data_IF_300473971914
#
_entry.id   IF_300473971914
#
_cell.length_a   1.000
_cell.length_b   1.000
_cell.length_c   1.000
_cell.angle_alpha   90.00
_cell.angle_beta   90.00
_cell.angle_gamma   90.00
#
_symmetry.space_group_name_H-M   'P 1'
#
loop_
_entity.id
_entity.type
_entity.pdbx_description
1 polymer ?
#
# COMPACT_ATOMS: atom_id res chain seq x y z
N UNK A 1 22.02 54.99 21.50
CA UNK A 1 22.09 53.26 21.77
C UNK A 1 21.14 52.62 21.24
N UNK A 2 21.34 52.21 20.07
CA UNK A 2 20.36 51.57 18.89
C UNK A 2 19.83 50.09 19.70
N UNK A 3 19.34 49.62 20.16
CA UNK A 3 19.07 48.23 20.31
C UNK A 3 18.80 47.35 19.51
N UNK A 4 19.45 46.63 18.66
CA UNK A 4 19.53 45.84 17.46
C UNK A 4 17.98 45.04 17.75
N UNK A 5 17.25 44.71 17.02
CA UNK A 5 16.01 43.62 16.89
C UNK A 5 16.27 42.30 16.87
N UNK A 6 16.25 41.42 18.23
CA UNK A 6 16.84 39.74 18.09
C UNK A 6 16.03 39.25 17.45
N UNK A 7 16.36 39.00 16.10
CA UNK A 7 15.60 37.81 15.01
C UNK A 7 15.95 36.94 15.00
N UNK A 8 15.89 35.69 16.32
CA UNK A 8 15.87 34.91 16.39
C UNK A 8 15.07 34.27 16.13
N UNK A 9 14.95 33.21 14.99
CA UNK A 9 13.33 32.71 14.47
C UNK A 9 12.90 31.44 15.35
N UNK A 10 11.76 32.15 15.72
CA UNK A 10 10.80 31.83 16.64
C UNK A 10 10.42 30.48 16.17
N UNK A 11 10.73 29.25 17.26
CA UNK A 11 11.02 27.99 17.00
C UNK A 11 9.23 27.62 16.99
N UNK A 12 8.78 27.43 16.14
CA UNK A 12 7.48 27.14 16.14
C UNK A 12 6.92 25.76 16.94
N UNK A 13 6.33 26.17 18.14
CA UNK A 13 5.52 25.58 19.00
C UNK A 13 4.71 24.83 17.99
N UNK A 14 5.11 23.19 18.00
CA UNK A 14 4.14 22.30 17.46
C UNK A 14 3.13 21.76 18.47
N UNK A 15 2.22 22.24 18.29
CA UNK A 15 0.86 22.02 19.23
C UNK A 15 0.06 20.77 18.98
N UNK A 16 0.42 20.39 19.87
CA UNK A 16 -0.41 18.53 19.93
C UNK A 16 -1.37 18.67 19.24
N UNK A 17 -2.04 18.01 18.38
CA UNK A 17 -3.37 18.23 17.84
C UNK A 17 -3.47 18.86 16.67
N UNK A 18 -2.70 19.36 16.41
CA UNK A 18 -2.48 20.96 15.37
C UNK A 18 -2.33 20.31 13.79
N UNK A 19 -2.54 20.85 12.83
CA UNK A 19 -2.76 20.71 11.35
C UNK A 19 -0.74 20.46 11.29
N UNK A 20 -0.26 20.88 11.86
CA UNK A 20 1.39 20.78 11.42
C UNK A 20 1.70 19.42 12.58
N UNK A 21 1.53 19.14 13.12
CA UNK A 21 1.64 17.23 13.91
C UNK A 21 0.98 16.38 12.76
N UNK A 22 -0.34 16.66 12.61
CA UNK A 22 -0.96 15.47 11.92
C UNK A 22 -0.39 15.43 10.54
N UNK A 23 -0.05 16.11 9.81
CA UNK A 23 1.23 16.64 8.62
C UNK A 23 2.67 15.50 8.85
N UNK A 24 3.12 15.94 9.99
CA UNK A 24 4.14 14.94 10.79
C UNK A 24 3.97 13.84 10.71
N UNK A 25 2.86 13.34 11.19
CA UNK A 25 2.36 11.88 11.40
C UNK A 25 2.21 11.11 10.12
N UNK A 26 1.40 11.70 9.35
CA UNK A 26 1.30 11.50 7.90
C UNK A 26 2.66 10.99 6.75
N UNK A 27 3.74 11.61 7.15
CA UNK A 27 5.07 12.01 6.03
C UNK A 27 5.72 11.02 7.02
N UNK A 28 5.21 10.31 8.18
CA UNK A 28 5.99 9.24 8.83
C UNK A 28 5.40 7.75 8.98
N UNK A 29 4.17 7.76 8.82
CA UNK A 29 3.16 6.70 8.83
C UNK A 29 2.96 6.21 7.31
N UNK A 30 2.62 6.94 6.39
CA UNK A 30 1.84 6.70 5.05
C UNK A 30 2.40 5.26 4.59
N UNK A 31 3.30 5.26 4.41
CA UNK A 31 4.15 4.15 3.98
C UNK A 31 3.88 3.08 4.32
N UNK A 32 4.19 2.87 5.90
CA UNK A 32 3.44 1.87 7.15
C UNK A 32 1.89 1.55 6.70
N UNK A 33 1.52 2.61 6.66
CA UNK A 33 -0.01 2.48 6.76
C UNK A 33 -0.71 1.49 4.92
N UNK A 34 0.23 2.15 4.39
CA UNK A 34 -0.03 1.19 2.72
C UNK A 34 0.39 -0.32 2.91
N UNK A 35 1.83 -0.63 3.31
CA UNK A 35 2.27 -1.67 3.26
C UNK A 35 1.13 -3.02 4.53
N UNK A 36 0.39 -2.08 5.79
CA UNK A 36 -0.41 -2.88 6.32
C UNK A 36 -1.91 -2.84 5.56
N UNK A 37 -2.02 -2.02 4.80
CA UNK A 37 -3.91 -2.62 3.99
C UNK A 37 -2.95 -3.58 3.19
N UNK A 38 -2.09 -3.30 2.16
CA UNK A 38 -1.27 -4.51 1.43
C UNK A 38 -1.08 -5.77 2.03
N UNK A 39 -0.71 -6.16 3.53
CA UNK A 39 -0.50 -6.99 4.18
C UNK A 39 -1.94 -7.40 4.47
N UNK A 40 -2.84 -6.91 5.07
CA UNK A 40 -3.98 -7.30 5.26
C UNK A 40 -4.68 -7.81 4.19
N UNK A 41 -5.35 -7.75 3.02
CA UNK A 41 -5.34 -8.45 1.83
C UNK A 41 -4.32 -9.66 2.01
N UNK A 42 -3.45 -9.62 2.07
CA UNK A 42 -2.19 -11.19 1.56
C UNK A 42 -2.77 -11.57 2.96
N UNK A 43 -3.18 -11.59 4.40
CA UNK A 43 -2.99 -12.47 5.45
C UNK A 43 -4.82 -13.09 5.29
N UNK A 44 -5.68 -12.32 4.75
CA UNK A 44 -7.28 -12.23 4.79
C UNK A 44 -6.82 -13.39 3.36
N UNK A 45 -6.45 -13.13 2.22
CA UNK A 45 -6.28 -14.13 1.52
C UNK A 45 -5.94 -15.37 1.55
N UNK A 46 -4.57 -15.39 2.35
CA UNK A 46 -4.55 -16.44 2.46
C UNK A 46 -4.86 -17.42 4.01
N UNK A 47 -5.46 -16.72 4.67
CA UNK A 47 -6.87 -17.18 5.75
C UNK A 47 -7.76 -18.35 4.66
N UNK A 48 -8.29 -17.37 3.56
CA UNK A 48 -9.25 -17.89 2.88
C UNK A 48 -8.85 -18.86 2.52
N UNK A 49 -7.41 -18.98 1.81
CA UNK A 49 -7.19 -20.00 1.06
C UNK A 49 -7.32 -21.47 1.83
N UNK A 50 -6.38 -21.35 3.21
CA UNK A 50 -6.37 -22.05 4.02
C UNK A 50 -7.48 -22.83 4.78
N UNK A 51 -8.40 -22.30 4.71
CA UNK A 51 -9.61 -22.75 5.22
C UNK A 51 -10.80 -23.28 4.38
N UNK A 52 -10.37 -23.47 2.93
CA UNK A 52 -11.02 -24.16 1.78
C UNK A 52 -10.32 -25.10 0.91
N UNK A 53 -10.92 -25.89 0.58
CA UNK A 53 -10.53 -26.90 -0.49
C UNK A 53 -11.64 -26.73 -1.84
N UNK A 54 -12.02 -25.72 -1.77
CA UNK A 54 -13.52 -25.69 -2.89
C UNK A 54 -12.44 -24.40 -3.98
N UNK A 55 -12.85 -24.95 -5.42
CA UNK A 55 -12.24 -24.23 -6.11
C UNK A 55 -12.37 -22.81 -6.19
N UNK A 56 -13.47 -22.27 -6.06
CA UNK A 56 -14.15 -21.11 -6.55
C UNK A 56 -13.56 -20.01 -4.96
N UNK A 57 -13.49 -20.93 -4.25
CA UNK A 57 -13.19 -20.38 -2.83
C UNK A 57 -11.46 -20.33 -3.03
N UNK A 58 -10.81 -21.21 -3.40
CA UNK A 58 -9.51 -21.20 -4.04
C UNK A 58 -9.11 -20.11 -4.90
N UNK A 59 -10.02 -19.94 -5.99
CA UNK A 59 -9.35 -18.35 -7.02
C UNK A 59 -9.53 -17.75 -6.39
N UNK A 60 -11.04 -17.11 -5.51
CA UNK A 60 -11.05 -16.03 -4.42
C UNK A 60 -10.22 -15.58 -3.29
N UNK A 61 -9.27 -16.40 -2.96
CA UNK A 61 -8.19 -16.50 -2.06
C UNK A 61 -7.24 -16.06 -3.01
N UNK A 62 -6.63 -16.45 -3.59
CA UNK A 62 -5.81 -16.48 -4.79
C UNK A 62 -6.17 -14.87 -5.13
N UNK A 63 -6.84 -14.64 -5.91
CA UNK A 63 -7.35 -12.80 -6.20
C UNK A 63 -6.83 -12.04 -4.90
N UNK A 64 -7.14 -12.16 -3.57
CA UNK A 64 -7.19 -11.47 -2.38
C UNK A 64 -6.04 -11.30 -2.35
N UNK A 65 -4.94 -12.76 -1.95
CA UNK A 65 -4.10 -12.91 -1.86
C UNK A 65 -3.12 -11.77 -2.94
N UNK A 66 -3.11 -12.21 -4.40
CA UNK A 66 -2.78 -10.75 -5.39
C UNK A 66 -2.92 -9.67 -5.45
N UNK A 67 -3.72 -8.97 -4.34
CA UNK A 67 -4.17 -7.83 -4.12
C UNK A 67 -3.25 -7.37 -3.25
N UNK A 68 -2.87 -7.77 -1.94
CA UNK A 68 -1.67 -7.93 -0.68
C UNK A 68 -0.24 -7.74 -1.96
N UNK A 69 -0.34 -8.59 -2.44
CA UNK A 69 1.27 -9.22 -2.71
C UNK A 69 0.97 -9.24 -4.87
N UNK A 70 1.04 -7.98 -5.32
CA UNK A 70 0.84 -7.94 -6.85
C UNK A 70 1.95 -8.37 -7.75
N UNK A 71 2.99 -8.36 -7.12
CA UNK A 71 3.94 -9.02 -8.14
C UNK A 71 4.31 -10.38 -7.69
N UNK A 72 3.33 -11.38 -6.75
CA UNK A 72 2.98 -12.80 -7.17
C UNK A 72 3.08 -13.58 -8.35
N UNK A 73 1.83 -12.92 -9.12
CA UNK A 73 2.15 -13.47 -10.62
C UNK A 73 3.04 -13.12 -11.38
N UNK A 74 3.92 -12.08 -11.56
CA UNK A 74 5.21 -11.64 -12.23
C UNK A 74 6.05 -12.71 -12.13
N UNK A 75 6.22 -12.96 -10.77
CA UNK A 75 7.28 -14.41 -10.36
C UNK A 75 7.22 -15.34 -10.77
N UNK A 76 5.65 -16.05 -11.27
CA UNK A 76 5.30 -17.26 -11.68
C UNK A 76 5.18 -17.82 -10.34
N UNK A 77 4.60 -17.55 -9.22
CA UNK A 77 4.06 -17.91 -7.80
C UNK A 77 2.41 -17.92 -8.07
N UNK A 78 2.07 -19.52 -7.98
CA UNK A 78 2.46 -20.75 -7.18
C UNK A 78 3.15 -21.73 -8.26
N UNK A 79 3.44 -21.68 -9.48
CA UNK A 79 4.05 -22.51 -10.42
C UNK A 79 4.96 -22.60 -10.73
N UNK A 80 5.99 -22.02 -9.98
CA UNK A 80 7.41 -22.35 -9.44
C UNK A 80 7.58 -21.67 -7.87
N UNK A 81 8.10 -22.55 -7.27
CA UNK A 81 8.19 -22.65 -5.63
C UNK A 81 9.61 -22.67 -5.74
N UNK A 82 9.94 -21.68 -4.36
CA UNK A 82 11.50 -21.26 -4.21
C UNK A 82 11.09 -19.84 -3.07
N UNK A 83 11.78 -20.11 -2.03
CA UNK A 83 11.76 -19.61 -1.17
C UNK A 83 12.79 -17.93 -1.33
N UNK A 84 13.51 -17.83 -2.64
CA UNK A 84 14.06 -16.79 -2.66
C UNK A 84 12.55 -15.83 -3.48
N UNK A 85 12.62 -16.35 -4.02
CA UNK A 85 11.12 -15.78 -5.29
C UNK A 85 10.20 -15.47 -4.56
N UNK A 86 9.31 -15.97 -3.68
CA UNK A 86 8.43 -15.92 -2.37
C UNK A 86 9.72 -14.72 -1.74
N UNK A 87 10.11 -14.19 -1.29
CA UNK A 87 11.00 -13.07 -0.58
C UNK A 87 10.83 -11.78 -1.56
N UNK A 88 11.30 -12.61 -3.00
CA UNK A 88 11.31 -10.81 -3.75
C UNK A 88 9.79 -10.41 -4.02
N UNK A 89 8.90 -11.40 -4.15
CA UNK A 89 7.51 -11.05 -4.08
C UNK A 89 6.97 -10.08 -3.01
N UNK A 90 7.60 -10.51 -2.01
CA UNK A 90 6.45 -9.66 -0.52
C UNK A 90 7.34 -8.50 -0.15
N UNK A 91 8.68 -8.87 -0.44
CA UNK A 91 9.77 -7.11 0.04
C UNK A 91 9.27 -6.36 -1.28
N UNK A 92 9.11 -6.78 -2.57
CA UNK A 92 8.72 -5.84 -3.72
C UNK A 92 7.32 -5.67 -3.91
N UNK A 93 6.37 -6.28 -3.35
CA UNK A 93 4.82 -5.72 -3.30
C UNK A 93 5.18 -5.22 -1.86
N UNK A 94 5.91 -5.15 -0.57
CA UNK A 94 5.78 -4.47 0.31
C UNK A 94 6.67 -3.03 0.00
N UNK A 95 7.41 -2.66 -0.76
CA UNK A 95 8.10 -1.61 -1.52
C UNK A 95 6.97 -1.08 -2.13
N UNK A 96 6.37 -1.65 -3.17
CA UNK A 96 5.12 -1.16 -3.57
C UNK A 96 4.29 -0.58 -3.04
N UNK A 97 3.79 -1.33 -2.38
CA UNK A 97 2.54 -0.43 -0.93
C UNK A 97 3.53 0.41 -0.28
N UNK A 98 4.39 0.75 0.36
CA UNK A 98 5.48 1.38 1.00
C UNK A 98 5.29 2.96 -0.15
N UNK A 99 5.53 2.67 -0.90
CA UNK A 99 5.94 3.67 -2.41
C UNK A 99 4.57 4.57 -2.47
N UNK A 100 3.54 3.73 -3.27
CA UNK A 100 1.97 4.63 -2.96
C UNK A 100 1.37 5.54 -1.59
N UNK A 101 1.62 4.37 -0.62
CA UNK A 101 1.23 4.71 0.54
C UNK A 101 2.46 6.44 1.09
N UNK A 102 3.33 6.38 0.90
CA UNK A 102 4.21 7.71 0.89
C UNK A 102 4.04 8.96 -0.27
N UNK A 103 3.76 8.45 -1.33
CA UNK A 103 3.19 9.47 -2.22
C UNK A 103 1.85 10.09 -2.59
N UNK A 104 0.77 9.06 -1.84
CA UNK A 104 -0.48 9.78 -0.98
C UNK A 104 -0.08 10.66 0.11
N UNK A 105 0.90 10.61 0.87
CA UNK A 105 1.32 11.21 1.88
C UNK A 105 1.82 12.41 1.52
N UNK A 106 2.97 12.27 0.70
CA UNK A 106 3.12 13.54 -0.31
C UNK A 106 2.40 14.48 -0.68
N UNK A 107 1.64 13.81 -1.99
CA UNK A 107 0.48 14.76 -2.28
C UNK A 107 -0.59 15.47 -1.14
N UNK A 108 -1.20 15.16 -0.04
CA UNK A 108 -2.17 15.25 0.84
C UNK A 108 -1.07 16.42 2.04
N UNK A 109 0.12 16.27 1.76
CA UNK A 109 0.75 17.09 2.73
C UNK A 109 0.75 19.00 2.07
N UNK A 110 0.23 18.68 0.50
CA UNK A 110 0.83 20.19 -0.37
C UNK A 110 -1.14 20.94 -0.36
N UNK A 111 -2.04 20.03 0.35
CA UNK A 111 -3.20 20.07 0.91
C UNK A 111 -3.26 21.37 1.93
N UNK A 112 -4.49 22.55 1.93
CA UNK A 112 -4.39 23.07 2.96
C UNK A 112 -4.78 21.92 4.24
N UNK A 113 -5.74 21.56 3.85
CA UNK A 113 -6.34 20.46 4.93
C UNK A 113 -5.82 19.02 4.54
N UNK A 114 -4.83 18.76 5.49
CA UNK A 114 -4.49 17.52 5.65
C UNK A 114 -4.93 16.63 6.61
N UNK A 115 -5.77 15.48 5.92
CA UNK A 115 -5.89 14.10 6.98
C UNK A 115 -5.91 13.04 6.58
N UNK A 116 -6.61 11.97 7.39
CA UNK A 116 -6.19 10.50 7.21
C UNK A 116 -7.06 10.29 6.13
N UNK A 117 -8.53 10.65 5.99
CA UNK A 117 -9.86 10.75 4.93
C UNK A 117 -9.31 11.29 3.48
N UNK A 118 -7.93 12.12 3.79
CA UNK A 118 -7.99 12.76 2.20
C UNK A 118 -6.29 12.05 1.77
N UNK A 119 -6.08 11.44 2.54
CA UNK A 119 -4.80 9.99 2.73
C UNK A 119 -5.50 8.89 2.00
N UNK A 120 -6.61 8.07 2.49
CA UNK A 120 -7.45 7.03 1.80
C UNK A 120 -7.51 7.00 0.59
N UNK A 121 -8.10 8.49 0.36
CA UNK A 121 -8.81 9.15 -0.58
C UNK A 121 -8.00 8.99 -2.26
N UNK A 122 -6.46 9.21 -1.81
CA UNK A 122 -5.73 9.91 -2.78
C UNK A 122 -5.21 8.20 -3.00
N UNK A 123 -4.46 7.27 -1.54
CA UNK A 123 -4.22 6.22 -2.00
C UNK A 123 -5.29 5.40 -2.13
N UNK A 124 -6.15 5.23 -2.64
CA UNK A 124 -7.19 4.45 -3.24
C UNK A 124 -7.78 4.38 -4.48
N UNK A 125 -6.89 5.65 -5.06
CA UNK A 125 -6.95 5.44 -6.57
C UNK A 125 -6.14 5.12 -7.23
N UNK A 126 -4.71 5.22 -6.57
CA UNK A 126 -3.12 4.31 -6.70
C UNK A 126 -3.85 2.90 -6.34
N UNK A 127 -4.35 2.45 -5.46
CA UNK A 127 -4.52 1.10 -5.18
C UNK A 127 -5.50 0.47 -6.50
N UNK A 128 -6.27 1.78 -6.46
CA UNK A 128 -7.26 1.20 -7.81
C UNK A 128 -6.58 0.73 -8.58
N UNK A 129 -5.72 1.51 -9.15
CA UNK A 129 -4.62 1.07 -10.43
C UNK A 129 -4.23 -0.20 -10.04
N UNK A 130 -3.58 -0.72 -9.36
CA UNK A 130 -2.69 -1.67 -8.85
C UNK A 130 -3.60 -2.92 -8.52
N UNK A 131 -5.36 -2.96 -8.60
CA UNK A 131 -5.90 -4.08 -8.23
C UNK A 131 -6.53 -4.28 -9.60
N UNK A 132 -6.60 -2.85 -10.63
CA UNK A 132 -6.98 -3.01 -11.92
C UNK A 132 -6.14 -4.13 -12.67
N UNK A 133 -4.86 -2.99 -12.61
CA UNK A 133 -3.43 -4.26 -13.29
C UNK A 133 -3.87 -6.06 -12.63
N UNK A 134 -3.57 -5.94 -11.87
CA UNK A 134 -3.56 -7.82 -11.21
C UNK A 134 -4.66 -8.17 -12.01
N UNK A 135 -6.13 -7.89 -11.66
CA UNK A 135 -7.37 -8.71 -12.13
C UNK A 135 -7.04 -8.49 -13.73
N UNK A 136 -6.76 -8.09 -14.49
CA UNK A 136 -6.06 -7.69 -15.91
C UNK A 136 -5.09 -9.29 -16.42
N UNK A 137 -4.33 -8.83 -15.65
CA UNK A 137 -3.09 -9.91 -15.51
C UNK A 137 -3.02 -11.47 -15.23
N UNK A 138 -4.48 -11.47 -14.33
CA UNK A 138 -4.71 -12.68 -13.92
C UNK A 138 -5.80 -13.17 -15.09
N UNK A 139 -7.03 -12.73 -15.16
CA UNK A 139 -7.14 -12.68 -16.82
C UNK A 139 -6.78 -13.66 -17.72
N UNK A 140 -5.81 -12.73 -18.30
CA UNK A 140 -4.54 -13.21 -19.64
C UNK A 140 -3.95 -14.17 -18.66
N UNK A 141 -3.61 -14.75 -17.84
CA UNK A 141 -3.04 -15.80 -17.45
C UNK A 141 -3.99 -17.03 -17.29
N UNK A 142 -5.09 -16.95 -16.83
CA UNK A 142 -6.05 -17.76 -16.87
C UNK A 142 -6.48 -18.21 -18.33
N UNK A 143 -7.04 -17.42 -18.88
CA UNK A 143 -7.01 -17.25 -20.56
C UNK A 143 -6.05 -18.29 -21.10
N UNK A 144 -4.51 -17.90 -20.75
CA UNK A 144 -3.65 -18.64 -21.62
C UNK A 144 -3.54 -20.12 -20.93
N UNK A 145 -4.08 -20.03 -19.95
CA UNK A 145 -3.96 -21.50 -19.71
C UNK A 145 -5.32 -22.05 -19.81
N UNK A 146 -6.01 -22.10 -21.08
CA UNK A 146 -7.25 -22.89 -21.15
C UNK A 146 -7.92 -22.53 -19.69
N UNK A 147 -8.15 -22.17 -18.88
CA UNK A 147 -8.81 -21.78 -18.11
C UNK A 147 -10.17 -21.52 -17.43
N UNK A 148 -10.39 -20.37 -18.73
CA UNK A 148 -11.44 -19.67 -19.40
C UNK A 148 -11.71 -19.46 -20.87
#
# INVERSE_FOLDING_TARGET
MSTTPDTRPRRRRIVPGGIVDLKRRLAKQGGIAGVGIGAGFATFGALVLFATDGAFLGATGYVLVSFGVPLLALVGVPAVTGAARWSLAIIGSAALWWTIGQLAAARVRRRVIAGWREWAGEFAVYAGGVWIGVVLGLVFAARSLGAI
#
